data_IF_678229351324
#
_entry.id   IF_678229351324
#
_cell.length_a   1.000
_cell.length_b   1.000
_cell.length_c   1.000
_cell.angle_alpha   90.00
_cell.angle_beta   90.00
_cell.angle_gamma   90.00
#
_symmetry.space_group_name_H-M   'P 1'
#
loop_
_entity.id
_entity.type
_entity.pdbx_description
1 polymer ?
#
# COMPACT_ATOMS: atom_id res chain seq x y z
N UNK A 1 3.76 18.78 21.40
CA UNK A 1 4.33 20.18 21.13
C UNK A 1 5.79 20.51 20.09
N UNK A 2 6.34 19.83 20.83
CA UNK A 2 7.82 19.51 20.38
C UNK A 2 8.15 18.77 19.23
N UNK A 3 7.43 17.49 18.94
CA UNK A 3 7.31 17.10 18.14
C UNK A 3 6.57 17.51 16.93
N UNK A 4 5.12 18.19 16.99
CA UNK A 4 4.76 18.71 15.81
C UNK A 4 5.76 19.40 15.53
N UNK A 5 6.35 20.80 16.55
CA UNK A 5 7.45 21.87 15.74
C UNK A 5 8.64 21.26 14.58
N UNK A 6 8.95 19.95 15.07
CA UNK A 6 9.91 18.93 14.27
C UNK A 6 9.55 18.31 13.05
N UNK A 7 8.01 17.41 12.88
CA UNK A 7 7.80 17.33 11.57
C UNK A 7 7.30 18.47 10.67
N UNK A 8 6.37 19.84 10.91
CA UNK A 8 6.48 20.58 10.35
C UNK A 8 7.00 21.57 9.69
N UNK A 9 8.53 21.21 10.48
CA UNK A 9 9.35 21.68 9.36
C UNK A 9 9.75 20.95 8.02
N UNK A 10 9.14 20.00 7.97
CA UNK A 10 9.07 19.31 6.52
C UNK A 10 7.83 19.99 5.79
N UNK A 11 7.76 20.42 4.60
CA UNK A 11 6.83 21.00 3.50
C UNK A 11 7.22 21.53 2.62
N UNK A 12 6.53 21.72 1.28
CA UNK A 12 6.37 22.36 0.15
C UNK A 12 6.27 24.02 0.07
N UNK A 13 7.17 24.50 0.05
CA UNK A 13 7.73 25.76 -0.40
C UNK A 13 6.92 26.59 -1.32
N UNK A 14 6.28 27.64 -1.34
CA UNK A 14 5.73 27.94 -2.27
C UNK A 14 6.68 28.70 -3.47
N UNK A 15 6.14 29.11 -5.01
CA UNK A 15 6.92 29.81 -5.65
C UNK A 15 8.03 30.56 -5.20
N UNK A 16 7.09 31.84 -4.22
CA UNK A 16 8.37 32.71 -4.16
C UNK A 16 9.38 32.30 -3.17
N UNK A 17 9.19 31.37 -2.56
CA UNK A 17 10.45 30.91 -1.46
C UNK A 17 11.42 29.58 -2.73
N UNK A 18 11.20 29.61 -3.93
CA UNK A 18 11.73 28.48 -5.10
C UNK A 18 11.16 27.54 -5.24
N UNK A 19 10.47 27.06 -4.52
CA UNK A 19 9.56 25.45 -4.66
C UNK A 19 10.01 24.35 -4.35
N UNK A 20 10.57 24.84 -3.62
CA UNK A 20 11.42 23.04 -2.65
C UNK A 20 11.04 22.57 -1.75
N UNK A 21 10.78 21.21 -1.62
CA UNK A 21 10.15 20.25 -0.81
C UNK A 21 10.91 19.76 -0.12
N UNK A 22 10.98 19.23 1.13
CA UNK A 22 11.32 18.84 2.31
C UNK A 22 10.86 17.69 3.12
N UNK A 23 10.28 16.02 2.93
CA UNK A 23 9.67 15.17 3.16
C UNK A 23 10.42 14.70 3.90
N UNK A 24 9.71 14.04 5.25
CA UNK A 24 10.13 13.71 6.32
C UNK A 24 9.56 12.21 6.67
N UNK A 25 10.02 11.49 6.84
CA UNK A 25 9.81 9.70 7.14
C UNK A 25 9.94 9.55 8.24
N UNK A 26 8.90 9.36 9.58
CA UNK A 26 9.63 9.36 10.84
C UNK A 26 8.97 7.90 11.16
N UNK A 27 10.23 6.88 11.40
CA UNK A 27 9.99 5.62 11.99
C UNK A 27 9.65 5.60 13.34
N UNK A 28 8.67 4.64 13.17
CA UNK A 28 7.61 4.91 15.01
C UNK A 28 7.54 3.22 15.11
N UNK A 29 8.67 2.86 16.00
CA UNK A 29 8.15 1.68 16.54
C UNK A 29 6.63 1.86 17.56
N UNK A 30 6.56 0.26 17.28
CA UNK A 30 5.10 -0.16 18.19
C UNK A 30 4.73 -1.11 18.64
N UNK A 31 4.76 -1.53 19.91
CA UNK A 31 4.56 -2.56 20.71
C UNK A 31 3.39 -3.48 20.46
N UNK A 32 3.63 -4.87 19.83
CA UNK A 32 3.04 -5.72 19.46
C UNK A 32 1.74 -5.41 18.74
N UNK A 33 1.73 -4.21 17.86
CA UNK A 33 1.45 -3.49 17.13
C UNK A 33 0.07 -3.07 17.29
N UNK A 34 0.26 -2.32 19.15
CA UNK A 34 -0.07 -1.06 19.51
C UNK A 34 -0.62 0.00 18.79
N UNK A 35 -1.03 0.63 17.94
CA UNK A 35 -0.89 2.29 17.25
C UNK A 35 -2.04 2.37 18.58
N UNK A 36 -2.78 2.41 19.56
CA UNK A 36 -3.41 3.14 20.22
C UNK A 36 -2.60 4.04 21.27
N UNK A 37 -1.38 3.23 21.55
CA UNK A 37 -0.55 4.12 22.04
C UNK A 37 -0.08 5.58 22.27
N UNK A 38 0.44 6.43 23.03
CA UNK A 38 0.42 8.14 22.74
C UNK A 38 1.15 8.21 21.68
N UNK A 39 2.80 7.69 21.25
CA UNK A 39 3.60 7.89 20.69
C UNK A 39 2.78 8.04 19.01
N UNK A 40 2.58 6.15 18.71
CA UNK A 40 1.82 6.37 17.58
C UNK A 40 1.01 7.12 17.62
N UNK A 41 -0.13 7.68 18.37
CA UNK A 41 -1.23 8.33 18.19
C UNK A 41 -1.16 9.77 17.79
N UNK A 42 0.27 9.98 18.60
CA UNK A 42 0.51 11.65 18.40
C UNK A 42 0.93 11.81 17.28
N UNK A 43 2.35 10.94 16.69
CA UNK A 43 2.66 11.01 15.31
C UNK A 43 1.50 10.79 14.02
N UNK A 44 0.97 10.61 14.21
CA UNK A 44 -0.14 10.07 13.17
C UNK A 44 -1.09 10.83 13.40
N UNK A 45 -1.22 11.84 14.11
CA UNK A 45 -2.34 12.95 14.35
C UNK A 45 -1.39 14.34 13.75
N UNK A 46 -0.31 13.98 13.81
CA UNK A 46 0.74 15.23 12.81
C UNK A 46 0.88 15.56 11.48
N UNK A 47 1.26 13.63 11.31
CA UNK A 47 1.68 14.04 9.69
C UNK A 47 0.74 13.51 9.03
N UNK A 48 0.91 13.56 7.53
CA UNK A 48 -0.62 13.23 6.31
C UNK A 48 -0.65 11.83 6.27
N UNK A 49 -0.22 11.21 7.02
CA UNK A 49 -0.15 9.82 6.54
C UNK A 49 0.03 8.96 7.45
N UNK A 50 0.21 7.06 7.59
CA UNK A 50 1.08 6.16 7.85
C UNK A 50 1.06 5.52 6.96
N UNK A 51 2.07 4.50 6.62
CA UNK A 51 2.32 3.47 6.22
C UNK A 51 2.92 2.22 7.34
N UNK A 52 1.53 1.52 6.99
CA UNK A 52 1.62 0.33 8.46
C UNK A 52 2.35 -1.01 7.80
N UNK A 53 3.20 -1.25 8.77
CA UNK A 53 4.15 -3.10 8.57
C UNK A 53 3.42 -3.53 9.57
N UNK A 54 3.04 -4.87 8.81
CA UNK A 54 2.42 -5.93 9.60
C UNK A 54 3.64 -7.03 9.67
N UNK A 55 3.85 -7.54 11.25
CA UNK A 55 4.98 -8.90 11.38
C UNK A 55 4.29 -10.06 10.87
N UNK A 56 2.95 -10.43 10.63
CA UNK A 56 1.90 -11.25 10.45
C UNK A 56 2.37 -11.29 9.25
N UNK A 57 2.39 -10.27 7.77
CA UNK A 57 2.17 -10.21 6.53
C UNK A 57 4.43 -10.59 6.49
N UNK A 58 4.81 -10.38 7.01
CA UNK A 58 6.16 -10.43 6.85
C UNK A 58 6.84 -12.02 6.91
N UNK A 59 6.04 -12.52 7.99
CA UNK A 59 5.92 -14.19 8.27
C UNK A 59 5.80 -15.18 7.21
N UNK A 60 4.72 -14.38 6.56
CA UNK A 60 3.57 -14.86 5.45
C UNK A 60 4.63 -14.95 4.45
N UNK A 61 5.62 -14.22 4.61
CA UNK A 61 6.78 -14.20 3.01
C UNK A 61 6.44 -12.72 2.06
N UNK A 62 5.26 -12.02 2.40
CA UNK A 62 4.93 -10.73 2.13
C UNK A 62 5.50 -9.49 2.41
N UNK A 63 6.49 -9.43 1.45
CA UNK A 63 7.48 -8.02 1.37
C UNK A 63 7.66 -6.83 0.21
N UNK A 64 7.25 -5.98 0.16
CA UNK A 64 7.35 -5.25 1.63
C UNK A 64 6.28 -6.08 2.54
N UNK A 65 6.06 -5.66 4.07
CA UNK A 65 4.64 -6.52 4.53
C UNK A 65 4.12 -5.03 5.16
N UNK A 66 3.43 -4.48 4.18
CA UNK A 66 2.78 -3.07 4.16
C UNK A 66 1.13 -3.79 4.32
N UNK A 67 0.69 -2.83 5.37
CA UNK A 67 -0.82 -3.51 5.16
C UNK A 67 -1.31 -2.46 4.30
N UNK A 68 -2.34 -2.42 3.48
CA UNK A 68 -2.66 -1.91 2.85
C UNK A 68 -4.41 -1.53 3.39
N UNK A 69 -4.50 -1.76 4.22
CA UNK A 69 -5.88 -1.47 4.82
C UNK A 69 -5.89 -0.54 6.07
N UNK A 70 -4.92 -0.87 6.73
CA UNK A 70 -3.99 -0.15 7.73
C UNK A 70 -3.65 1.55 7.58
N UNK A 71 -2.89 1.37 6.57
CA UNK A 71 -2.40 2.51 5.78
C UNK A 71 -3.12 3.52 4.92
N UNK A 72 -2.70 4.63 5.37
CA UNK A 72 -3.49 5.67 5.13
C UNK A 72 -2.77 7.13 4.37
N UNK A 73 -2.94 7.70 3.75
CA UNK A 73 -2.42 8.76 3.01
C UNK A 73 -3.69 9.66 2.94
N UNK A 74 -3.22 11.28 3.47
CA UNK A 74 -4.34 12.45 4.06
C UNK A 74 -4.40 13.06 2.26
N UNK A 75 -3.49 13.35 1.60
CA UNK A 75 -3.05 13.77 0.61
C UNK A 75 -4.01 13.00 -0.43
N UNK A 76 -3.68 11.23 -0.70
CA UNK A 76 -4.28 10.42 -1.28
C UNK A 76 -4.07 10.71 -2.60
N UNK A 77 -4.56 10.29 -3.42
CA UNK A 77 -5.18 10.50 -4.98
C UNK A 77 -5.00 11.80 -5.58
N UNK A 78 -4.54 12.66 -4.93
CA UNK A 78 -4.29 13.97 -5.12
C UNK A 78 -2.75 14.49 -5.53
N UNK A 79 -2.19 13.09 -4.91
CA UNK A 79 -0.55 13.33 -5.59
C UNK A 79 -0.17 12.56 -6.29
N UNK A 80 -1.17 11.75 -7.14
CA UNK A 80 -1.04 10.67 -7.85
C UNK A 80 -1.14 10.96 -9.31
N UNK A 81 -0.65 10.98 -10.41
CA UNK A 81 -1.10 10.90 -12.11
C UNK A 81 -1.94 10.39 -12.31
N UNK A 82 -2.62 11.06 -13.45
CA UNK A 82 -3.93 10.62 -13.79
C UNK A 82 -4.19 9.19 -14.07
N UNK A 83 -3.18 8.57 -14.93
CA UNK A 83 -3.04 7.35 -15.59
C UNK A 83 -2.85 6.35 -13.73
N UNK A 84 -2.12 6.51 -13.24
CA UNK A 84 -2.38 5.88 -11.82
C UNK A 84 -3.30 5.78 -10.78
N UNK A 85 -4.20 7.28 -10.42
CA UNK A 85 -5.36 7.36 -10.32
C UNK A 85 -6.55 6.00 -10.76
N UNK A 86 -6.49 6.01 -12.04
CA UNK A 86 -7.24 5.08 -12.17
C UNK A 86 -7.10 3.87 -12.70
N UNK A 87 -6.05 3.41 -12.51
CA UNK A 87 -5.33 2.08 -12.59
C UNK A 87 -5.54 1.53 -10.79
N UNK A 88 -4.99 2.12 -10.20
CA UNK A 88 -5.03 2.01 -8.36
C UNK A 88 -6.55 2.12 -7.79
N UNK A 89 -7.17 2.63 -8.48
CA UNK A 89 -8.86 3.24 -7.84
C UNK A 89 -9.39 1.83 -7.05
N UNK A 90 -9.28 0.70 -7.88
CA UNK A 90 -9.81 -0.47 -7.30
C UNK A 90 -9.14 -1.19 -6.41
N UNK A 91 -7.87 -1.04 -6.68
CA UNK A 91 -7.37 -2.36 -6.10
C UNK A 91 -7.13 -1.96 -4.38
N UNK A 92 -7.62 -1.19 -3.68
CA UNK A 92 -7.41 -1.15 -2.08
C UNK A 92 -9.07 -2.09 -1.75
N UNK A 93 -9.97 -1.58 -2.30
CA UNK A 93 -11.23 -2.38 -2.08
C UNK A 93 -11.05 -3.73 -2.66
N UNK A 94 -10.61 -4.02 -3.84
CA UNK A 94 -10.36 -5.94 -3.89
C UNK A 94 -9.59 -5.91 -3.63
N UNK A 95 -8.60 -5.80 -2.62
CA UNK A 95 -7.67 -6.27 -1.77
C UNK A 95 -8.53 -6.44 -0.09
N UNK A 96 -9.39 -5.90 0.00
CA UNK A 96 -10.23 -5.78 1.24
C UNK A 96 -11.57 -6.98 1.33
N UNK A 97 -11.80 -6.87 0.09
CA UNK A 97 -12.37 -7.86 -0.35
C UNK A 97 -11.84 -9.62 -0.47
N UNK A 98 -10.78 -9.44 -1.28
CA UNK A 98 -10.05 -10.52 -0.61
C UNK A 98 -9.62 -10.85 1.02
N UNK A 99 -9.38 -10.26 1.01
CA UNK A 99 -8.92 -10.37 2.82
C UNK A 99 -10.16 -10.57 3.52
N UNK A 100 -11.57 -10.51 3.24
CA UNK A 100 -12.47 -10.88 3.60
C UNK A 100 -13.03 -11.87 3.29
N UNK A 101 -12.97 -12.68 2.46
CA UNK A 101 -13.06 -14.30 1.66
C UNK A 101 -12.60 -15.38 1.63
N UNK A 102 -10.92 -14.66 1.94
CA UNK A 102 -9.89 -15.65 2.25
C UNK A 102 -10.10 -16.08 3.74
N UNK A 103 -10.76 -14.90 4.70
CA UNK A 103 -10.68 -15.68 5.99
C UNK A 103 -11.98 -16.98 5.95
N UNK A 104 -12.65 -16.34 5.31
CA UNK A 104 -13.96 -17.51 5.35
C UNK A 104 -13.92 -18.40 4.45
N UNK A 105 -13.01 -18.84 3.72
CA UNK A 105 -12.16 -19.80 2.89
C UNK A 105 -11.66 -20.78 3.27
N UNK A 106 -11.05 -20.80 4.90
CA UNK A 106 -10.01 -21.82 5.45
C UNK A 106 -10.84 -22.11 6.27
N UNK A 107 -12.81 -22.09 6.53
CA UNK A 107 -13.55 -23.17 6.76
C UNK A 107 -14.72 -23.02 6.31
N UNK A 108 -14.62 -23.03 4.55
CA UNK A 108 -15.60 -23.72 3.96
C UNK A 108 -14.97 -24.70 2.68
N UNK A 109 -15.30 -25.85 2.68
CA UNK A 109 -15.35 -26.80 1.40
C UNK A 109 -15.67 -26.13 -0.17
N UNK A 110 -16.88 -25.50 0.23
CA UNK A 110 -17.93 -25.86 -0.95
C UNK A 110 -17.92 -24.01 -1.64
N UNK A 111 -17.05 -23.08 -2.32
CA UNK A 111 -16.86 -22.38 -2.70
C UNK A 111 -17.87 -22.20 -3.58
N UNK A 112 -18.43 -20.89 -4.45
CA UNK A 112 -18.90 -20.58 -5.43
C UNK A 112 -17.73 -19.86 -6.39
N UNK A 113 -18.44 -20.20 -7.93
CA UNK A 113 -17.19 -20.02 -9.10
C UNK A 113 -16.64 -17.97 -8.62
N UNK A 114 -18.09 -17.59 -8.16
CA UNK A 114 -17.79 -15.79 -8.60
C UNK A 114 -16.44 -16.13 -6.87
N UNK A 115 -16.74 -16.64 -5.86
CA UNK A 115 -15.53 -16.50 -4.78
C UNK A 115 -14.25 -16.80 -5.35
N UNK A 116 -14.36 -17.88 -5.98
CA UNK A 116 -13.18 -18.43 -6.57
C UNK A 116 -12.55 -17.37 -7.43
N UNK A 117 -12.95 -16.89 -8.30
CA UNK A 117 -12.45 -16.14 -9.11
C UNK A 117 -12.25 -15.12 -8.54
N UNK A 118 -12.55 -14.16 -7.35
CA UNK A 118 -12.48 -13.36 -6.80
C UNK A 118 -10.89 -13.56 -5.69
N UNK A 119 -11.37 -14.78 -5.40
CA UNK A 119 -9.70 -15.01 -4.61
C UNK A 119 -8.32 -15.68 -5.20
N UNK A 120 -8.66 -15.71 -6.58
CA UNK A 120 -7.69 -15.71 -7.74
C UNK A 120 -7.24 -14.79 -7.71
N UNK A 121 -7.86 -13.87 -8.12
CA UNK A 121 -7.59 -12.32 -8.72
C UNK A 121 -7.13 -11.62 -7.24
N UNK A 122 -7.59 -11.75 -6.28
CA UNK A 122 -6.71 -10.97 -4.60
C UNK A 122 -5.09 -11.43 -4.30
N UNK A 123 -5.13 -13.44 -4.70
CA UNK A 123 -3.53 -13.93 -4.76
C UNK A 123 -2.83 -13.07 -5.93
N UNK A 124 -3.06 -12.74 -7.03
CA UNK A 124 -2.52 -12.17 -7.98
C UNK A 124 -1.88 -10.69 -7.57
N UNK A 125 -2.90 -9.78 -7.39
CA UNK A 125 -2.76 -8.64 -6.80
C UNK A 125 -1.44 -8.51 -5.46
N UNK A 126 -1.53 -9.64 -4.65
CA UNK A 126 -0.69 -10.16 -3.76
C UNK A 126 0.76 -10.12 -4.13
N UNK A 127 0.47 -10.85 -4.81
CA UNK A 127 1.97 -11.48 -5.78
C UNK A 127 2.85 -10.28 -6.19
N UNK A 128 1.79 -9.57 -7.04
CA UNK A 128 2.53 -8.32 -8.21
C UNK A 128 3.04 -7.17 -6.80
N UNK A 129 2.43 -7.21 -5.95
CA UNK A 129 3.06 -6.40 -4.23
C UNK A 129 4.10 -6.67 -3.60
N UNK A 130 4.68 -7.83 -4.05
CA UNK A 130 5.96 -8.44 -3.64
C UNK A 130 7.07 -7.82 -4.30
N UNK A 131 8.03 -7.16 -4.13
CA UNK A 131 9.45 -6.51 -4.37
C UNK A 131 10.43 -6.91 -3.58
N UNK A 132 11.54 -7.09 -4.62
CA UNK A 132 12.76 -7.05 -4.12
C UNK A 132 13.40 -5.90 -3.33
N UNK A 133 14.13 -5.69 -2.28
CA UNK A 133 15.15 -4.75 -1.66
C UNK A 133 15.92 -4.25 -3.22
N UNK A 134 15.67 -2.57 -3.02
CA UNK A 134 16.73 -2.20 -4.27
C UNK A 134 16.16 -2.68 -5.25
N UNK A 135 15.15 -2.65 -5.60
CA UNK A 135 14.43 -2.88 -7.21
C UNK A 135 13.37 -1.72 -7.32
N UNK A 136 13.02 -0.78 -7.26
CA UNK A 136 12.22 0.24 -7.48
C UNK A 136 11.52 0.54 -9.28
N UNK A 137 10.74 0.25 -9.51
CA UNK A 137 9.77 0.31 -10.57
C UNK A 137 9.28 1.97 -10.74
N UNK A 138 9.41 1.77 -12.20
CA UNK A 138 9.64 3.16 -12.79
C UNK A 138 7.87 3.67 -13.06
N UNK A 139 7.45 4.78 -13.07
CA UNK A 139 5.87 4.67 -12.85
C UNK A 139 5.21 4.50 -14.25
N UNK A 140 5.55 4.22 -15.63
CA UNK A 140 5.35 3.49 -16.47
C UNK A 140 5.06 2.11 -16.24
N UNK A 141 6.29 1.27 -15.68
CA UNK A 141 6.40 -0.27 -15.54
C UNK A 141 5.07 -0.27 -14.27
N UNK A 142 4.87 0.45 -13.58
CA UNK A 142 3.94 0.62 -12.25
C UNK A 142 2.59 0.41 -12.66
N UNK A 143 2.22 1.41 -14.02
CA UNK A 143 0.99 1.46 -14.77
C UNK A 143 0.91 0.53 -15.56
N UNK A 144 1.38 0.08 -16.25
CA UNK A 144 1.35 -1.10 -16.97
C UNK A 144 1.16 -2.00 -16.13
N UNK A 145 1.84 -2.72 -15.09
CA UNK A 145 1.57 -3.75 -14.57
C UNK A 145 0.23 -3.93 -13.51
N UNK A 146 -0.12 -2.86 -13.04
CA UNK A 146 -1.45 -2.35 -12.56
C UNK A 146 -2.84 -2.68 -13.52
N UNK A 147 -2.88 -2.01 -14.40
CA UNK A 147 -3.91 -2.16 -15.79
C UNK A 147 -3.97 -3.94 -16.48
N UNK A 148 -2.84 -4.06 -16.53
CA UNK A 148 -2.80 -5.74 -16.88
C UNK A 148 -3.50 -6.94 -15.56
N UNK A 149 -3.71 -6.36 -14.64
CA UNK A 149 -4.48 -6.94 -13.95
C UNK A 149 -6.27 -7.39 -13.64
N UNK A 150 -6.61 -5.74 -14.62
CA UNK A 150 -8.03 -6.04 -15.11
C UNK A 150 -8.18 -6.83 -16.35
N UNK A 151 -7.44 -6.94 -17.20
CA UNK A 151 -7.39 -7.77 -18.20
C UNK A 151 -6.44 -9.23 -18.31
N UNK A 152 -7.52 -10.27 -18.26
CA UNK A 152 -7.32 -11.69 -18.10
C UNK A 152 -5.63 -11.83 -18.12
N UNK A 153 -5.28 -12.21 -17.01
CA UNK A 153 -3.54 -12.84 -16.96
C UNK A 153 -3.92 -14.43 -17.22
N UNK A 154 -3.80 -14.61 -18.32
CA UNK A 154 -3.29 -15.93 -18.77
C UNK A 154 -1.63 -16.23 -18.11
N UNK A 155 -1.83 -17.25 -17.73
CA UNK A 155 -0.81 -18.23 -17.13
C UNK A 155 0.41 -18.10 -18.17
N UNK A 156 1.72 -17.66 -17.60
CA UNK A 156 3.25 -18.13 -17.80
C UNK A 156 3.67 -16.51 -18.13
N UNK A 157 4.67 -16.20 -16.98
CA UNK A 157 5.65 -15.81 -16.69
C UNK A 157 6.03 -15.05 -15.33
N UNK A 158 7.09 -15.58 -15.08
CA UNK A 158 8.17 -15.65 -14.23
C UNK A 158 8.91 -13.62 -14.18
N UNK A 159 7.94 -13.17 -13.81
CA UNK A 159 8.91 -12.28 -14.70
C UNK A 159 8.17 -10.13 -14.20
N UNK A 160 7.50 -10.67 -13.41
CA UNK A 160 6.91 -9.15 -12.76
C UNK A 160 6.46 -9.02 -11.49
N UNK A 161 7.55 -9.00 -10.57
CA UNK A 161 7.44 -8.78 -8.90
C UNK A 161 7.82 -7.73 -8.64
N UNK A 162 6.78 -6.59 -9.20
CA UNK A 162 7.49 -5.10 -8.91
C UNK A 162 6.12 -4.49 -8.96
N UNK A 163 5.45 -4.11 -7.91
CA UNK A 163 4.74 -2.65 -7.45
C UNK A 163 5.04 -2.14 -6.73
N UNK A 164 6.19 -0.57 -7.15
CA UNK A 164 6.24 0.24 -5.88
C UNK A 164 5.52 0.93 -5.20
N UNK A 165 4.92 0.49 -4.41
CA UNK A 165 3.67 1.60 -3.62
C UNK A 165 4.13 3.01 -3.98
N UNK A 166 3.72 4.08 -4.60
CA UNK A 166 3.63 5.21 -4.36
C UNK A 166 2.08 5.50 -3.47
N UNK A 167 2.80 5.59 -2.76
CA UNK A 167 1.52 6.51 -1.28
C UNK A 167 1.16 7.96 -1.73
#
# INVERSE_FOLDING_TARGET
YLHSRLLERSARLNEDNGNGSLTALPVIETQAGDVSAYIPTNVISITDGQIFLETDLFLKGIRPAISVGLSVSRVGSAAQTKAMKKVSGTTKLDLAQFREKEAFAQFGSDLDDQTKALLERGNRIVELFKQTLSDPKSLETQVAVLDRKSTRLNSSHRCISYAGFCL
#
